data_IF_032136848654
#
_entry.id   IF_032136848654
#
_cell.length_a   1.000
_cell.length_b   1.000
_cell.length_c   1.000
_cell.angle_alpha   90.00
_cell.angle_beta   90.00
_cell.angle_gamma   90.00
#
_symmetry.space_group_name_H-M   'P 1'
#
loop_
_entity.id
_entity.type
_entity.pdbx_description
1 polymer ?
#
# COMPACT_ATOMS: atom_id res chain seq x y z
N UNK A 1 10.79 -7.57 8.89
CA UNK A 1 9.35 -8.15 8.32
C UNK A 1 8.34 -8.80 9.03
N UNK A 2 8.30 -9.07 10.67
CA UNK A 2 7.58 -9.62 10.94
C UNK A 2 5.81 -8.71 11.08
N UNK A 3 6.36 -7.50 10.73
CA UNK A 3 4.79 -6.87 10.54
C UNK A 3 4.48 -6.87 9.35
N UNK A 4 5.35 -7.26 8.52
CA UNK A 4 4.75 -7.43 7.07
C UNK A 4 4.00 -8.88 6.90
N UNK A 5 4.31 -9.94 7.28
CA UNK A 5 3.76 -11.37 7.42
C UNK A 5 3.03 -10.86 7.68
N UNK A 6 2.46 -10.62 9.26
CA UNK A 6 1.05 -10.48 10.25
C UNK A 6 0.38 -10.42 9.18
N UNK A 7 0.14 -9.04 8.78
CA UNK A 7 -1.02 -8.61 7.64
C UNK A 7 -0.56 -9.02 6.32
N UNK A 8 0.50 -9.58 6.04
CA UNK A 8 -0.24 -10.48 4.53
C UNK A 8 -0.99 -11.44 5.39
N UNK A 9 -0.37 -12.31 6.30
CA UNK A 9 -1.33 -13.36 6.94
C UNK A 9 -3.34 -13.00 7.21
N UNK A 10 -3.10 -11.78 7.85
CA UNK A 10 -4.29 -11.49 7.85
C UNK A 10 -5.50 -11.10 6.56
N UNK A 11 -4.68 -10.50 5.51
CA UNK A 11 -5.39 -10.40 4.47
C UNK A 11 -5.47 -11.32 3.32
N UNK A 12 -4.79 -12.11 3.53
CA UNK A 12 -4.52 -13.56 2.98
C UNK A 12 -5.73 -14.09 3.76
N UNK A 13 -5.70 -14.35 4.57
CA UNK A 13 -6.49 -15.14 5.21
C UNK A 13 -7.95 -15.68 4.76
N UNK A 14 -8.72 -16.52 5.34
CA UNK A 14 -10.03 -17.36 4.90
C UNK A 14 -11.29 -16.75 5.27
N UNK A 15 -11.02 -16.47 6.63
CA UNK A 15 -12.58 -16.03 7.12
C UNK A 15 -12.00 -14.64 6.74
N UNK A 16 -13.89 -13.99 6.51
CA UNK A 16 -13.61 -12.59 6.56
C UNK A 16 -13.61 -11.62 7.88
N UNK A 17 -13.67 -12.10 8.77
CA UNK A 17 -13.01 -11.29 10.11
C UNK A 17 -12.03 -11.47 10.18
N UNK A 18 -10.70 -12.32 9.50
CA UNK A 18 -9.38 -11.74 9.26
C UNK A 18 -9.10 -11.07 8.05
N UNK A 19 -9.75 -10.79 7.26
CA UNK A 19 -9.81 -9.70 6.11
C UNK A 19 -9.88 -8.25 6.52
N UNK A 20 -11.21 -8.12 7.22
CA UNK A 20 -11.36 -7.08 8.11
C UNK A 20 -10.55 -6.07 9.20
N UNK A 21 -10.08 -7.78 9.66
CA UNK A 21 -8.94 -7.04 11.27
C UNK A 21 -7.89 -6.72 10.06
N UNK A 22 -7.30 -7.35 8.82
CA UNK A 22 -5.92 -7.13 8.69
C UNK A 22 -6.14 -5.56 7.51
N UNK A 23 -7.20 -5.25 7.13
CA UNK A 23 -7.56 -4.01 6.63
C UNK A 23 -7.92 -2.65 7.91
N UNK A 24 -8.06 -3.56 9.39
CA UNK A 24 -8.37 -2.50 10.06
C UNK A 24 -6.95 -2.18 10.99
N UNK A 25 -5.79 -3.17 10.55
CA UNK A 25 -4.95 -3.20 11.26
C UNK A 25 -3.17 -2.47 10.49
N UNK A 26 -3.72 -2.47 9.21
CA UNK A 26 -2.80 -1.80 8.30
C UNK A 26 -3.72 -0.66 8.60
N UNK A 27 -4.54 -0.21 8.67
CA UNK A 27 -4.99 1.53 8.80
C UNK A 27 -4.62 1.77 10.14
N UNK A 28 -4.37 1.46 11.19
CA UNK A 28 -4.17 1.44 12.82
C UNK A 28 -2.51 1.99 12.55
N UNK A 29 -1.90 0.69 11.78
CA UNK A 29 -0.15 0.75 11.98
C UNK A 29 0.29 1.81 11.49
N UNK A 30 -0.26 2.36 9.73
CA UNK A 30 -0.30 3.09 8.83
C UNK A 30 -0.11 4.42 9.08
N UNK A 31 -1.42 5.28 10.10
CA UNK A 31 -1.38 6.22 11.13
C UNK A 31 -0.92 6.18 12.27
N UNK A 32 -0.18 4.79 12.76
CA UNK A 32 0.69 5.21 14.19
C UNK A 32 1.97 5.64 13.71
N UNK A 33 2.68 4.58 12.64
CA UNK A 33 3.66 5.50 12.45
C UNK A 33 3.77 6.92 11.44
N UNK A 34 3.17 7.68 12.34
CA UNK A 34 3.05 9.09 11.43
C UNK A 34 4.23 9.75 11.31
N UNK A 35 4.06 10.80 10.32
CA UNK A 35 4.97 12.32 10.02
C UNK A 35 5.72 12.46 11.58
N UNK A 36 7.46 12.05 11.46
CA UNK A 36 8.33 12.57 12.11
C UNK A 36 8.54 11.29 13.27
N UNK A 37 8.04 10.60 13.04
CA UNK A 37 8.87 9.36 14.52
C UNK A 37 7.36 9.18 15.72
N UNK A 38 6.94 10.58 15.62
CA UNK A 38 5.73 10.82 16.79
C UNK A 38 4.41 9.98 16.63
N UNK A 39 4.29 8.95 17.63
CA UNK A 39 3.45 8.23 17.99
C UNK A 39 1.88 8.70 18.25
N UNK A 40 1.09 8.34 17.66
CA UNK A 40 -0.10 9.35 17.68
C UNK A 40 -1.42 7.82 17.76
N UNK A 41 -1.34 7.32 18.96
CA UNK A 41 -2.53 5.87 19.12
C UNK A 41 -3.71 6.81 19.07
N UNK A 42 -4.56 7.97 19.45
CA UNK A 42 -5.99 8.28 19.39
C UNK A 42 -6.24 8.44 17.88
N UNK A 43 -5.18 9.00 17.05
CA UNK A 43 -5.72 9.34 15.43
C UNK A 43 -5.68 8.19 14.85
N UNK A 44 -4.93 7.15 14.91
CA UNK A 44 -5.06 5.93 14.35
C UNK A 44 -6.17 4.92 14.82
N UNK A 45 -6.42 4.85 16.02
CA UNK A 45 -7.76 4.32 16.65
C UNK A 45 -9.26 5.13 15.95
N UNK A 46 -8.74 6.37 15.89
CA UNK A 46 -10.09 7.06 15.20
C UNK A 46 -10.49 7.01 13.53
N UNK A 47 -9.50 6.83 13.16
CA UNK A 47 -9.28 6.33 11.27
C UNK A 47 -9.54 4.91 11.90
N UNK A 48 -9.13 3.97 12.18
CA UNK A 48 -9.35 2.81 12.21
C UNK A 48 -11.56 2.56 12.66
N UNK A 49 -11.58 3.35 13.57
CA UNK A 49 -13.01 3.02 13.92
C UNK A 49 -14.05 3.22 12.77
N UNK A 50 -13.29 4.44 11.85
CA UNK A 50 -14.25 4.75 10.66
C UNK A 50 -14.67 3.55 10.00
N UNK A 51 -14.18 2.67 9.84
CA UNK A 51 -14.81 1.52 9.07
C UNK A 51 -16.04 0.70 10.14
N UNK A 52 -16.22 0.71 11.19
CA UNK A 52 -16.93 0.32 12.18
C UNK A 52 -18.37 1.32 11.89
N UNK A 53 -17.82 2.74 12.69
CA UNK A 53 -18.89 3.67 12.87
C UNK A 53 -19.12 5.19 11.82
N UNK A 54 -18.80 4.77 10.69
CA UNK A 54 -18.56 5.67 10.20
C UNK A 54 -17.71 7.63 10.39
N UNK A 55 -18.08 8.74 9.59
CA UNK A 55 -17.79 9.50 9.99
C UNK A 55 -18.75 10.81 9.60
N UNK A 56 -19.10 11.62 10.74
CA UNK A 56 -20.33 13.13 10.79
C UNK A 56 -21.45 12.41 9.70
N UNK A 57 -22.01 12.88 8.55
CA UNK A 57 -22.68 12.39 8.41
C UNK A 57 -22.38 11.23 7.18
N UNK A 58 -21.61 10.85 6.99
CA UNK A 58 -21.41 9.30 6.40
C UNK A 58 -21.35 8.07 6.91
N UNK A 59 -22.30 7.35 6.96
CA UNK A 59 -22.34 5.90 8.17
C UNK A 59 -21.25 5.21 7.13
N UNK A 60 -21.00 4.10 7.83
CA UNK A 60 -19.94 3.42 8.19
C UNK A 60 -20.28 2.27 6.34
N UNK A 61 -19.55 1.62 5.74
CA UNK A 61 -19.73 0.93 4.91
C UNK A 61 -19.89 -0.41 5.16
N UNK A 62 -21.03 -1.57 5.21
CA UNK A 62 -21.11 -2.55 5.36
C UNK A 62 -20.57 -3.44 5.55
N UNK A 63 -19.48 -4.09 7.02
CA UNK A 63 -18.91 -5.09 6.86
C UNK A 63 -18.34 -6.43 5.65
N UNK A 64 -19.76 -6.64 5.22
CA UNK A 64 -19.67 -7.39 3.77
C UNK A 64 -19.17 -7.00 2.72
N UNK A 65 -19.89 -5.96 2.63
CA UNK A 65 -19.25 -5.60 1.13
C UNK A 65 -17.59 -4.61 1.58
N UNK A 66 -17.35 -4.66 2.36
CA UNK A 66 -15.81 -3.97 3.36
C UNK A 66 -14.98 -5.54 2.43
N UNK A 67 -15.65 -6.54 2.99
CA UNK A 67 -14.78 -8.03 3.08
C UNK A 67 -15.18 -8.52 0.95
N UNK A 68 -16.01 -7.68 0.59
CA UNK A 68 -16.36 -8.51 -1.02
C UNK A 68 -15.36 -7.64 -1.73
N UNK A 69 -15.10 -6.31 -1.18
CA UNK A 69 -14.19 -5.48 -1.95
C UNK A 69 -12.71 -5.71 -1.86
N UNK A 70 -12.28 -5.98 -0.55
CA UNK A 70 -11.13 -6.83 -0.30
C UNK A 70 -10.80 -8.06 -1.15
N UNK A 71 -11.94 -8.92 -1.42
CA UNK A 71 -12.04 -10.43 -1.88
C UNK A 71 -11.54 -9.90 -3.37
N UNK A 72 -12.21 -9.30 -4.10
CA UNK A 72 -12.48 -8.97 -5.34
C UNK A 72 -10.69 -8.11 -5.73
N UNK A 73 -10.48 -7.27 -4.72
CA UNK A 73 -9.11 -6.75 -4.74
C UNK A 73 -8.00 -7.93 -5.25
N UNK A 74 -7.83 -8.83 -3.60
CA UNK A 74 -6.86 -10.20 -3.95
C UNK A 74 -7.33 -10.79 -5.27
N UNK A 75 -8.57 -11.17 -5.43
CA UNK A 75 -8.47 -11.99 -6.93
C UNK A 75 -7.92 -10.92 -7.92
N UNK A 76 -7.84 -9.94 -8.27
CA UNK A 76 -7.48 -9.46 -9.12
C UNK A 76 -6.16 -8.74 -9.08
N UNK A 77 -5.27 -8.99 -7.81
CA UNK A 77 -3.99 -8.94 -7.62
C UNK A 77 -3.33 -10.45 -7.86
N UNK A 78 -3.60 -11.59 -7.38
CA UNK A 78 -3.46 -12.41 -8.17
C UNK A 78 -3.14 -13.01 -9.42
N UNK A 79 -4.32 -12.71 -10.00
CA UNK A 79 -3.94 -12.35 -11.12
C UNK A 79 -3.27 -11.47 -12.50
N UNK A 80 -2.79 -10.91 -11.68
CA UNK A 80 -2.06 -9.58 -12.36
C UNK A 80 -2.09 -8.18 -12.73
N UNK A 81 -3.56 -7.88 -12.13
CA UNK A 81 -4.73 -7.00 -12.85
C UNK A 81 -4.02 -6.31 -11.48
N UNK A 82 -3.03 -5.54 -11.46
CA UNK A 82 -2.60 -4.45 -10.27
C UNK A 82 -3.71 -3.27 -9.97
N UNK A 83 -4.11 -3.03 -11.52
CA UNK A 83 -4.72 -1.59 -11.61
C UNK A 83 -5.85 -1.75 -10.91
N UNK A 84 -6.60 -2.73 -11.49
CA UNK A 84 -8.29 -3.59 -11.69
C UNK A 84 -8.35 -3.62 -9.69
N UNK A 85 -7.32 -4.40 -9.05
CA UNK A 85 -7.21 -4.24 -7.46
C UNK A 85 -7.23 -2.88 -6.95
N UNK A 86 -6.75 -2.29 -7.17
CA UNK A 86 -6.43 -0.94 -6.65
C UNK A 86 -7.86 -0.28 -6.88
N UNK A 87 -8.51 -0.24 -8.20
CA UNK A 87 -9.70 -0.12 -8.37
C UNK A 87 -10.81 -0.15 -6.92
N UNK A 88 -11.04 -1.80 -6.88
CA UNK A 88 -11.74 -2.76 -5.91
C UNK A 88 -11.41 -1.94 -5.04
N UNK A 89 -9.78 -1.85 -4.29
CA UNK A 89 -9.81 -1.35 -3.02
C UNK A 89 -10.22 -0.09 -2.52
N UNK A 90 -10.49 0.61 -3.92
CA UNK A 90 -11.12 2.53 -3.55
C UNK A 90 -12.47 2.36 -3.21
N UNK A 91 -13.29 1.17 -3.32
CA UNK A 91 -14.60 1.15 -3.12
C UNK A 91 -14.77 1.41 -1.62
N UNK A 92 -13.71 0.92 -1.01
CA UNK A 92 -13.99 0.54 0.40
C UNK A 92 -13.76 2.00 0.91
N UNK A 93 -14.89 2.99 2.12
CA UNK A 93 -15.22 4.13 1.91
C UNK A 93 -13.82 4.63 3.44
N UNK A 94 -14.01 5.44 3.11
CA UNK A 94 -12.79 6.32 4.15
C UNK A 94 -11.46 5.81 3.59
N UNK A 95 -11.12 4.69 2.58
CA UNK A 95 -9.51 4.15 2.57
C UNK A 95 -8.89 4.99 1.88
N UNK A 96 -9.36 5.68 0.34
CA UNK A 96 -8.83 6.36 -0.40
C UNK A 96 -7.31 5.35 -1.01
N UNK A 97 -6.88 5.91 -2.04
CA UNK A 97 -5.43 5.55 -2.89
C UNK A 97 -4.27 4.98 -1.82
N UNK A 98 -4.47 6.15 -0.80
CA UNK A 98 -2.47 5.71 -0.14
C UNK A 98 -2.79 4.48 0.38
N UNK A 99 -4.05 4.53 1.42
CA UNK A 99 -4.15 3.15 2.38
C UNK A 99 -4.69 1.85 1.13
N UNK A 100 -5.53 2.05 0.30
CA UNK A 100 -5.38 0.68 -0.90
C UNK A 100 -4.18 0.47 -0.74
N UNK A 101 -3.93 0.87 -1.86
CA UNK A 101 -2.46 0.61 -2.42
C UNK A 101 -1.43 0.00 -0.92
N UNK A 102 -1.41 0.45 0.52
CA UNK A 102 -0.51 -0.25 1.49
C UNK A 102 -1.39 -1.74 1.94
N UNK A 103 -2.70 -1.70 1.54
CA UNK A 103 -3.45 -3.28 1.31
C UNK A 103 -3.12 -3.82 0.55
N UNK A 104 -3.08 -3.28 -0.59
CA UNK A 104 -2.39 -4.10 -1.79
C UNK A 104 -1.25 -5.01 -1.67
N UNK A 105 0.09 -3.96 -1.36
CA UNK A 105 1.24 -4.50 -0.98
C UNK A 105 1.05 -5.60 0.58
N UNK A 106 0.74 -5.20 1.64
CA UNK A 106 0.58 -6.20 2.42
C UNK A 106 0.08 -7.34 1.77
N UNK A 107 -1.09 -7.60 0.69
CA UNK A 107 -1.73 -8.53 0.64
C UNK A 107 -0.44 -9.52 -0.86
N UNK A 108 0.07 -8.95 -1.70
CA UNK A 108 1.23 -9.36 -2.32
C UNK A 108 2.64 -8.31 -2.14
N UNK A 109 3.55 -8.58 -1.17
CA UNK A 109 4.39 -7.85 -1.71
C UNK A 109 5.02 -7.50 -2.64
N UNK A 110 5.59 -8.47 -2.86
CA UNK A 110 6.56 -8.90 -4.62
C UNK A 110 6.17 -8.65 -5.94
N UNK A 111 4.85 -7.94 -5.84
CA UNK A 111 4.03 -7.30 -7.31
C UNK A 111 3.40 -6.30 -6.54
N UNK A 112 3.31 -6.01 -5.39
CA UNK A 112 2.80 -4.50 -5.51
C UNK A 112 3.63 -3.56 -4.30
N UNK A 113 3.32 -1.89 -4.27
CA UNK A 113 4.28 -1.13 -3.84
C UNK A 113 3.77 -0.33 -3.08
N UNK A 114 3.78 0.40 -2.30
CA UNK A 114 2.86 1.73 -1.32
C UNK A 114 2.94 2.74 -2.92
N UNK A 115 1.96 3.34 -2.47
CA UNK A 115 1.65 4.67 -3.42
C UNK A 115 1.04 6.09 -2.58
N UNK A 116 1.69 6.72 -2.28
CA UNK A 116 1.16 7.79 -1.33
C UNK A 116 1.62 9.40 -1.45
N UNK A 117 1.38 10.14 -0.58
CA UNK A 117 1.49 11.84 -1.51
C UNK A 117 2.98 11.79 -1.61
N UNK A 118 4.07 11.05 -1.16
CA UNK A 118 5.40 11.38 -0.90
C UNK A 118 5.76 10.60 -1.95
N UNK A 119 5.18 9.66 -2.21
CA UNK A 119 5.91 8.74 -3.63
C UNK A 119 5.16 9.64 -4.93
N UNK A 120 4.00 9.90 -4.83
CA UNK A 120 3.43 11.08 -5.95
C UNK A 120 4.41 12.43 -5.78
N UNK A 121 4.55 12.83 -4.96
CA UNK A 121 5.70 14.19 -4.74
C UNK A 121 6.81 13.75 -5.58
N UNK A 122 8.00 12.43 -4.57
CA UNK A 122 9.02 12.07 -5.79
C UNK A 122 8.97 11.87 -7.25
N UNK A 123 7.93 11.09 -7.63
CA UNK A 123 7.68 10.57 -9.08
C UNK A 123 7.28 12.03 -9.59
N UNK A 124 6.27 13.08 -9.33
CA UNK A 124 6.42 14.33 -10.31
C UNK A 124 7.79 15.08 -10.32
N UNK A 125 8.84 15.08 -9.47
CA UNK A 125 10.00 15.82 -9.24
C UNK A 125 11.11 14.92 -9.89
N UNK A 126 10.90 13.53 -10.28
CA UNK A 126 12.03 12.76 -11.00
C UNK A 126 12.54 13.22 -12.31
N UNK A 127 14.03 13.39 -12.20
CA UNK A 127 14.31 13.84 -13.81
C UNK A 127 14.05 12.82 -15.09
N UNK A 128 13.51 11.39 -14.28
CA UNK A 128 13.19 10.66 -15.79
C UNK A 128 11.60 10.78 -16.14
N UNK A 129 11.58 11.22 -17.62
CA UNK A 129 9.85 11.38 -17.95
C UNK A 129 9.22 10.44 -17.64
N UNK A 130 9.84 8.91 -17.95
CA UNK A 130 9.16 8.04 -17.60
C UNK A 130 8.29 7.36 -16.38
N UNK A 131 9.17 8.49 -15.06
CA UNK A 131 8.80 8.38 -13.60
C UNK A 131 7.68 9.40 -13.85
N UNK A 132 8.29 10.80 -14.48
CA UNK A 132 6.71 11.54 -13.91
C UNK A 132 5.13 11.01 -14.47
N UNK A 133 5.38 10.37 -15.98
CA UNK A 133 3.94 9.80 -16.15
C UNK A 133 3.74 9.37 -15.34
N UNK A 134 4.08 8.00 -14.12
CA UNK A 134 3.61 7.56 -12.85
C UNK A 134 3.08 8.49 -11.75
N UNK A 135 3.24 10.19 -12.21
CA UNK A 135 2.83 10.55 -10.99
C UNK A 135 1.33 11.25 -11.15
N UNK A 136 0.29 11.09 -10.50
CA UNK A 136 -0.82 11.24 -10.08
C UNK A 136 -1.53 11.71 -8.46
N UNK A 137 -1.95 12.36 -8.44
CA UNK A 137 -2.72 12.92 -6.87
C UNK A 137 -3.55 11.79 -6.06
N UNK A 138 -2.66 11.47 -4.98
CA UNK A 138 -3.38 10.61 -4.42
C UNK A 138 -4.87 10.27 -3.38
N UNK A 139 -4.84 11.75 -3.57
CA UNK A 139 -6.46 12.30 -2.45
C UNK A 139 -6.91 13.84 -3.45
N UNK A 140 -8.25 13.28 -3.38
CA UNK A 140 -8.80 14.49 -3.98
C UNK A 140 -9.71 13.68 -5.53
N UNK A 141 -10.35 15.16 -5.82
CA UNK A 141 -11.53 14.51 -6.92
C UNK A 141 -10.38 14.43 -8.76
N UNK A 142 -9.92 13.22 -8.59
CA UNK A 142 -9.25 12.43 -10.01
C UNK A 142 -10.01 11.74 -10.51
N UNK A 143 -9.11 11.39 -11.86
CA UNK A 143 -9.91 10.27 -12.50
C UNK A 143 -9.09 8.68 -12.02
N UNK A 144 -10.45 8.18 -11.46
CA UNK A 144 -9.71 6.91 -10.58
C UNK A 144 -9.57 5.83 -11.92
N UNK A 145 -9.77 5.79 -12.89
CA UNK A 145 -9.32 4.98 -13.91
C UNK A 145 -7.33 5.33 -14.38
N UNK A 146 -7.31 6.99 -14.29
CA UNK A 146 -6.15 7.29 -14.56
C UNK A 146 -4.75 6.86 -13.05
N UNK A 147 -5.79 6.81 -11.79
CA UNK A 147 -4.92 6.30 -10.60
C UNK A 147 -4.69 5.30 -10.47
N UNK A 148 -5.47 4.36 -11.21
CA UNK A 148 -5.25 2.56 -11.38
C UNK A 148 -4.33 2.34 -12.18
N UNK A 149 -4.24 3.14 -13.20
CA UNK A 149 -2.96 2.83 -14.21
C UNK A 149 -1.64 3.63 -13.75
N UNK A 150 -1.45 4.50 -13.35
CA UNK A 150 -0.50 5.13 -12.93
C UNK A 150 -0.10 4.24 -11.66
N UNK A 151 -0.69 3.80 -10.58
CA UNK A 151 -0.49 2.95 -9.90
C UNK A 151 0.00 1.60 -10.28
N UNK A 152 -0.99 1.00 -11.28
CA UNK A 152 -0.01 -0.30 -12.15
C UNK A 152 1.11 -0.40 -12.87
N UNK A 153 1.54 0.92 -13.36
CA UNK A 153 2.95 1.31 -13.55
C UNK A 153 3.86 1.07 -12.88
N UNK A 154 3.75 2.09 -11.66
CA UNK A 154 4.71 2.34 -10.40
C UNK A 154 4.97 0.94 -9.71
N UNK A 155 4.08 -0.19 -9.65
CA UNK A 155 4.30 -1.66 -9.16
C UNK A 155 5.03 -2.36 -10.19
N UNK A 156 4.68 -2.53 -11.43
CA UNK A 156 5.62 -2.74 -12.61
C UNK A 156 6.88 -2.41 -12.41
N UNK A 157 7.28 -1.50 -12.16
CA UNK A 157 8.79 -0.31 -12.33
C UNK A 157 9.04 -0.96 -10.91
N UNK A 158 8.26 -1.10 -10.09
CA UNK A 158 9.26 -1.98 -8.66
C UNK A 158 9.64 -3.33 -8.93
N UNK A 159 8.32 -3.98 -9.76
CA UNK A 159 8.90 -5.29 -9.62
C UNK A 159 10.01 -5.64 -10.40
N UNK A 160 9.98 -4.80 -11.52
CA UNK A 160 11.23 -5.19 -13.10
C UNK A 160 12.25 -4.90 -12.33
N UNK A 161 12.50 -4.19 -11.36
CA UNK A 161 13.35 -3.13 -10.75
C UNK A 161 14.31 -4.57 -9.65
N UNK A 162 13.11 -4.94 -8.81
CA UNK A 162 13.61 -6.46 -7.86
C UNK A 162 13.87 -7.22 -8.93
N UNK A 163 13.28 -7.95 -9.75
CA UNK A 163 13.10 -8.88 -10.39
C UNK A 163 15.28 -8.71 -10.92
N UNK A 164 15.44 -7.40 -11.14
CA UNK A 164 16.48 -7.05 -12.45
C UNK A 164 17.83 -7.19 -10.98
N UNK A 165 17.50 -6.92 -9.49
CA UNK A 165 18.57 -6.77 -8.59
C UNK A 165 18.55 -8.68 -8.27
N UNK A 166 17.52 -9.12 -8.47
CA UNK A 166 17.82 -10.75 -7.67
C UNK A 166 18.59 -11.51 -8.53
N UNK A 167 18.93 -11.17 -10.40
CA UNK A 167 19.13 -11.75 -11.54
C UNK A 167 20.54 -11.48 -11.58
N UNK A 168 20.48 -10.28 -10.91
CA UNK A 168 22.29 -9.79 -11.21
C UNK A 168 23.60 -10.41 -9.41
N UNK A 169 22.06 -11.34 -8.58
CA UNK A 169 22.77 -11.81 -7.46
C UNK A 169 23.08 -10.88 -6.83
N UNK A 170 22.39 -9.33 -6.18
CA UNK A 170 22.37 -8.72 -5.52
C UNK A 170 21.01 -9.18 -4.42
N UNK A 171 21.58 -9.03 -3.34
CA UNK A 171 20.59 -9.48 -1.99
C UNK A 171 20.47 -7.95 -1.24
N UNK A 172 19.46 -8.23 0.07
CA UNK A 172 19.76 -6.83 1.03
C UNK A 172 19.52 -7.39 2.30
N UNK A 173 19.99 -6.76 3.42
CA UNK A 173 20.69 -7.34 4.80
C UNK A 173 19.31 -6.66 5.85
N UNK A 174 18.40 -7.77 6.12
CA UNK A 174 17.78 -7.39 7.07
C UNK A 174 18.12 -7.00 8.80
N UNK A 175 17.91 -6.68 9.63
CA UNK A 175 17.94 -6.36 10.95
C UNK A 175 18.86 -7.04 11.66
N UNK A 176 18.46 -8.21 11.40
CA UNK A 176 19.13 -9.71 12.14
C UNK A 176 20.41 -10.56 11.26
N UNK A 177 21.05 -9.17 10.22
CA UNK A 177 21.87 -9.97 8.92
C UNK A 177 21.04 -10.93 8.00
N UNK A 178 20.09 -11.44 8.58
CA UNK A 178 19.74 -12.19 7.32
C UNK A 178 19.89 -12.06 5.80
N UNK A 179 19.59 -12.54 4.66
CA UNK A 179 20.26 -12.08 3.32
C UNK A 179 18.58 -12.40 2.76
N UNK A 180 18.02 -11.24 2.49
CA UNK A 180 16.72 -11.56 1.66
C UNK A 180 16.60 -10.80 0.12
N UNK A 181 15.68 -11.52 -0.50
CA UNK A 181 15.50 -11.27 -2.13
C UNK A 181 14.82 -10.05 -2.26
N UNK A 182 15.04 -9.35 -3.52
CA UNK A 182 14.32 -7.87 -3.28
C UNK A 182 13.09 -8.42 -3.84
N UNK A 183 11.58 -7.66 -3.44
CA UNK A 183 10.61 -7.32 -3.61
C UNK A 183 9.94 -6.17 -4.06
N UNK A 184 9.05 -5.87 -4.79
CA UNK A 184 8.64 -4.70 -5.62
C UNK A 184 8.90 -3.65 -3.91
N UNK A 185 8.01 -3.97 -2.70
CA UNK A 185 7.81 -2.98 -1.57
C UNK A 185 8.98 -2.61 -1.25
N UNK A 186 10.46 -3.24 -1.23
CA UNK A 186 11.50 -3.14 -1.01
C UNK A 186 12.30 -2.33 -2.08
N UNK A 187 12.22 -2.55 -2.93
CA UNK A 187 12.34 -0.99 -4.63
C UNK A 187 11.98 -0.14 -3.70
N UNK A 188 10.45 0.18 -3.32
CA UNK A 188 9.75 1.55 -3.08
C UNK A 188 10.18 1.65 -1.92
N UNK A 189 10.91 1.03 -0.62
CA UNK A 189 11.30 1.48 0.15
C UNK A 189 12.49 2.26 -0.09
N UNK A 190 13.85 1.41 -0.76
CA UNK A 190 14.66 1.91 -1.02
C UNK A 190 15.03 3.17 -2.08
N UNK A 191 13.89 3.66 -2.89
CA UNK A 191 13.67 4.82 -3.28
C UNK A 191 13.40 5.98 -2.13
N UNK A 192 12.24 5.58 -0.91
CA UNK A 192 12.39 6.44 -0.29
C UNK A 192 13.73 6.88 0.42
N UNK A 193 14.53 5.75 1.20
CA UNK A 193 15.34 5.96 1.91
C UNK A 193 16.39 6.69 1.39
N UNK A 194 16.67 6.66 0.01
CA UNK A 194 17.53 7.72 -0.67
C UNK A 194 16.56 9.21 -0.76
N UNK A 195 15.78 9.34 -0.99
CA UNK A 195 15.39 10.34 -1.32
C UNK A 195 15.38 11.96 -0.26
N UNK A 196 16.55 11.11 0.94
CA UNK A 196 16.86 12.12 2.12
C UNK A 196 15.58 12.52 2.93
N UNK A 197 13.93 12.29 2.39
CA UNK A 197 12.72 12.74 3.43
C UNK A 197 12.47 11.80 4.63
N UNK A 198 13.82 11.63 5.73
CA UNK A 198 13.56 10.46 6.64
C UNK A 198 13.09 11.46 7.70
N UNK A 199 11.66 10.90 8.17
CA UNK A 199 11.60 10.61 9.78
C UNK A 199 12.96 9.40 9.76
N UNK A 200 13.83 9.26 11.00
CA UNK A 200 14.58 8.23 11.57
C UNK A 200 13.58 7.49 12.19
N UNK A 201 13.72 6.39 11.56
CA UNK A 201 12.81 5.06 12.76
C UNK A 201 13.86 5.38 14.01
#
# INVERSE_FOLDING_TARGET
MEIDNYHTGLLNGVTQKELFHGLVSTVFWGYTSGQNGIFHPERAISKAKLFSVGHARAAAQAPAVIVQALSAARCHLRAGNIGAALLEAMKIKFLGMSFSSKVLMFMDPSKAAVYDSIIAQFLQNCPAEEMRNMAVPPAGAFNQQRRAEAYAQWCAFCSNKALAMNENGYNWSDWDNSQQSWRAVDIERAFFAISGNQPRL
#
